data_IF_037811353274
#
_entry.id   IF_037811353274
#
_cell.length_a   1.000
_cell.length_b   1.000
_cell.length_c   1.000
_cell.angle_alpha   90.00
_cell.angle_beta   90.00
_cell.angle_gamma   90.00
#
_symmetry.space_group_name_H-M   'P 1'
#
loop_
_entity.id
_entity.type
_entity.pdbx_description
1 polymer ?
#
# COMPACT_ATOMS: atom_id res chain seq x y z
N UNK A 1 18.94 -5.47 4.26
CA UNK A 1 18.41 -4.37 4.04
C UNK A 1 19.34 -3.23 4.61
N UNK A 2 20.24 -2.36 4.18
CA UNK A 2 20.55 -0.98 5.12
C UNK A 2 18.84 -0.20 4.33
N UNK A 3 19.22 0.76 5.74
CA UNK A 3 18.37 1.66 5.43
C UNK A 3 18.33 2.73 4.44
N UNK A 4 17.53 3.05 3.20
CA UNK A 4 17.76 4.24 2.22
C UNK A 4 17.60 4.95 2.66
N UNK A 5 18.91 6.35 1.52
CA UNK A 5 19.43 7.83 1.73
C UNK A 5 18.13 8.11 1.66
N UNK A 6 18.12 9.33 1.91
CA UNK A 6 16.85 10.66 1.24
C UNK A 6 17.08 10.24 -0.31
N UNK A 7 17.98 10.46 -0.85
CA UNK A 7 18.10 10.78 -2.33
C UNK A 7 18.10 8.97 -3.16
N UNK A 8 18.03 8.02 -2.36
CA UNK A 8 17.91 6.76 -2.76
C UNK A 8 16.08 6.88 -2.67
N UNK A 9 15.53 7.06 -1.23
CA UNK A 9 14.30 7.13 -1.71
C UNK A 9 13.55 8.35 -2.51
N UNK A 10 13.83 9.43 -2.71
CA UNK A 10 13.74 10.15 -4.27
C UNK A 10 13.98 9.42 -5.55
N UNK A 11 14.29 8.70 -5.64
CA UNK A 11 15.13 8.07 -7.03
C UNK A 11 13.70 6.82 -7.07
N UNK A 12 13.39 6.03 -6.13
CA UNK A 12 12.56 4.92 -6.08
C UNK A 12 11.20 5.34 -5.98
N UNK A 13 10.61 6.72 -5.26
CA UNK A 13 9.35 6.92 -5.42
C UNK A 13 8.53 7.00 -6.66
N UNK A 14 9.29 7.42 -7.67
CA UNK A 14 8.36 7.43 -8.67
C UNK A 14 7.71 6.30 -9.77
N UNK A 15 8.86 5.26 -8.79
CA UNK A 15 8.05 3.57 -9.86
C UNK A 15 6.85 3.40 -8.87
N UNK A 16 6.44 4.21 -7.69
CA UNK A 16 5.00 3.68 -6.94
C UNK A 16 4.79 4.92 -6.74
N UNK A 17 3.62 5.92 -7.86
CA UNK A 17 3.75 7.02 -7.50
C UNK A 17 2.84 7.32 -6.99
N UNK A 18 1.38 6.09 -6.77
CA UNK A 18 0.44 6.55 -5.92
C UNK A 18 1.13 6.09 -4.13
N UNK A 19 1.81 6.05 -4.11
CA UNK A 19 2.24 6.13 -2.71
C UNK A 19 3.44 7.31 -2.18
N UNK A 20 2.44 7.49 -0.79
CA UNK A 20 3.75 8.85 -0.13
C UNK A 20 4.23 8.98 0.56
N UNK A 21 5.37 10.03 0.86
CA UNK A 21 6.58 9.15 1.90
C UNK A 21 6.05 10.29 2.63
N UNK A 22 5.61 9.41 4.12
CA UNK A 22 5.10 10.11 5.21
C UNK A 22 6.30 9.63 6.52
N UNK A 23 7.16 10.33 6.72
CA UNK A 23 8.19 10.17 7.87
C UNK A 23 9.32 9.32 6.95
N UNK A 24 9.03 8.06 8.06
CA UNK A 24 9.94 6.64 7.50
C UNK A 24 8.95 5.53 7.28
N UNK A 25 7.74 6.10 6.62
CA UNK A 25 6.91 5.20 5.89
C UNK A 25 6.94 5.30 4.49
N UNK A 26 6.30 4.64 3.81
CA UNK A 26 5.44 4.91 2.67
C UNK A 26 4.04 4.59 2.86
N UNK A 27 3.01 4.96 2.07
CA UNK A 27 1.60 5.27 2.25
C UNK A 27 0.69 5.07 1.24
N UNK A 28 -0.36 4.35 0.95
CA UNK A 28 -1.39 4.51 -0.09
C UNK A 28 -2.90 4.15 0.38
N UNK A 29 -3.22 4.77 -0.26
CA UNK A 29 -5.08 4.31 0.01
C UNK A 29 -5.85 3.99 -0.96
N UNK A 30 -6.11 2.72 -0.93
CA UNK A 30 -7.09 1.69 -2.35
C UNK A 30 -8.52 2.19 -1.89
N UNK A 31 -9.27 2.38 -2.83
CA UNK A 31 -10.20 2.83 -2.91
C UNK A 31 -11.49 1.71 -3.54
N UNK A 32 -12.51 0.78 -2.84
CA UNK A 32 -12.84 0.13 -3.50
C UNK A 32 -14.37 0.24 -3.87
N UNK A 33 -14.91 -0.39 -4.33
CA UNK A 33 -16.47 -0.75 -4.52
C UNK A 33 -17.16 -0.66 -3.68
N UNK A 34 -16.81 -1.82 -2.68
CA UNK A 34 -17.65 -1.81 -1.39
C UNK A 34 -16.47 -2.54 -0.28
N UNK A 35 -17.22 -2.86 0.70
CA UNK A 35 -16.61 -3.50 2.14
C UNK A 35 -16.00 -4.66 1.77
N UNK A 36 -16.95 -5.81 1.14
CA UNK A 36 -16.19 -6.96 0.82
C UNK A 36 -15.05 -7.18 0.04
N UNK A 37 -14.89 -6.15 -0.91
CA UNK A 37 -13.87 -5.88 -1.98
C UNK A 37 -12.95 -5.61 -1.40
N UNK A 38 -12.80 -4.49 -0.57
CA UNK A 38 -11.69 -4.21 0.17
C UNK A 38 -11.10 -5.19 1.08
N UNK A 39 -11.89 -5.92 1.64
CA UNK A 39 -11.56 -6.88 2.41
C UNK A 39 -10.58 -8.20 1.79
N UNK A 40 -11.43 -8.51 0.44
CA UNK A 40 -10.56 -9.66 -0.48
C UNK A 40 -9.31 -8.79 -0.74
N UNK A 41 -8.73 -7.56 -1.04
CA UNK A 41 -7.48 -7.09 -1.48
C UNK A 41 -6.88 -7.39 -0.09
N UNK A 42 -7.33 -7.47 0.76
CA UNK A 42 -6.68 -7.02 2.50
C UNK A 42 -6.02 -8.79 2.37
N UNK A 43 -6.77 -9.53 2.11
CA UNK A 43 -6.81 -10.91 1.91
C UNK A 43 -4.99 -11.27 0.76
N UNK A 44 -5.31 -10.60 0.25
CA UNK A 44 -4.98 -10.84 -1.31
C UNK A 44 -3.12 -10.22 -0.57
N UNK A 45 -3.15 -8.89 -0.17
CA UNK A 45 -1.93 -7.88 0.51
C UNK A 45 -1.67 -9.11 1.55
N UNK A 46 -2.44 -9.20 2.39
CA UNK A 46 -1.79 -10.43 3.54
C UNK A 46 -0.82 -11.35 3.19
N UNK A 47 -1.51 -12.11 1.95
CA UNK A 47 -0.45 -13.23 1.61
C UNK A 47 1.16 -12.93 0.71
N UNK A 48 0.44 -11.73 0.00
CA UNK A 48 1.93 -11.16 -0.60
C UNK A 48 2.90 -10.66 0.63
N UNK A 49 2.64 -10.16 1.98
CA UNK A 49 3.20 -9.69 2.72
C UNK A 49 3.77 -10.85 3.47
N UNK A 50 3.03 -11.55 3.86
CA UNK A 50 3.54 -13.28 4.13
C UNK A 50 4.78 -13.97 3.63
N UNK A 51 4.73 -14.15 2.43
CA UNK A 51 5.29 -14.65 1.33
C UNK A 51 7.03 -13.46 1.30
N UNK A 52 6.51 -12.09 1.38
CA UNK A 52 8.06 -11.47 1.55
C UNK A 52 8.35 -11.81 2.88
N UNK A 53 7.91 -11.93 4.15
CA UNK A 53 8.08 -11.33 5.45
C UNK A 53 8.41 -10.07 6.09
N UNK A 54 7.64 -9.48 5.25
CA UNK A 54 7.53 -8.31 5.73
C UNK A 54 6.19 -7.60 5.47
N UNK A 55 5.78 -6.86 6.49
CA UNK A 55 4.30 -6.74 6.94
C UNK A 55 3.98 -5.49 7.30
N UNK A 56 3.07 -5.08 6.51
CA UNK A 56 2.65 -3.73 6.35
C UNK A 56 1.50 -3.17 7.44
N UNK A 57 1.65 -2.08 8.20
CA UNK A 57 0.18 -1.48 8.29
C UNK A 57 -0.85 -1.31 8.03
N UNK A 58 -1.79 -2.23 8.18
CA UNK A 58 -3.21 -2.06 7.27
C UNK A 58 -4.36 -1.38 8.04
N UNK A 59 -5.51 -0.54 6.97
CA UNK A 59 -6.45 0.23 8.50
C UNK A 59 -7.42 0.12 6.63
N UNK A 60 -8.54 -0.38 7.43
CA UNK A 60 -9.53 -0.47 6.65
C UNK A 60 -10.67 -0.23 7.08
N UNK A 61 -11.25 1.09 6.32
CA UNK A 61 -12.28 1.86 6.70
C UNK A 61 -13.47 1.64 5.87
N UNK A 62 -14.54 1.22 6.07
CA UNK A 62 -15.18 1.10 4.77
C UNK A 62 -15.00 0.35 3.74
N UNK A 63 -14.92 1.31 2.31
CA UNK A 63 -13.95 0.81 1.14
C UNK A 63 -12.77 1.33 0.93
N UNK A 64 -12.43 1.80 1.92
CA UNK A 64 -10.69 2.30 1.88
C UNK A 64 -9.65 1.31 2.66
N UNK A 65 -8.61 1.13 1.91
CA UNK A 65 -7.63 0.53 2.57
C UNK A 65 -6.39 0.82 2.57
N UNK A 66 -6.17 1.24 3.88
CA UNK A 66 -4.66 2.24 3.50
C UNK A 66 -3.36 1.34 4.31
N UNK A 67 -2.76 1.27 3.48
CA UNK A 67 -1.38 0.44 3.73
C UNK A 67 -0.18 1.12 3.96
N UNK A 68 0.68 0.97 5.16
CA UNK A 68 1.98 1.89 5.42
C UNK A 68 3.31 0.80 5.54
N UNK A 69 3.70 1.14 4.36
CA UNK A 69 4.99 0.20 5.01
C UNK A 69 6.52 1.11 5.52
N UNK A 70 6.99 0.20 6.09
CA UNK A 70 8.41 0.56 6.82
C UNK A 70 9.12 -0.57 7.11
N UNK A 71 10.33 -0.71 7.04
CA UNK A 71 11.09 -1.35 7.38
C UNK A 71 11.96 -1.18 9.28
N UNK A 72 11.00 -1.38 9.94
CA UNK A 72 10.95 -1.34 11.58
C UNK A 72 12.69 -1.81 12.18
N UNK A 73 13.07 -2.37 12.11
CA UNK A 73 14.53 -3.19 12.49
C UNK A 73 15.35 -2.35 11.64
N UNK A 74 15.42 -1.52 10.81
CA UNK A 74 16.29 -0.66 9.59
C UNK A 74 15.86 0.26 10.79
N UNK A 75 14.75 1.18 11.23
CA UNK A 75 14.72 2.65 11.31
C UNK A 75 14.04 3.43 10.38
N UNK A 76 13.92 2.60 9.09
CA UNK A 76 13.59 3.43 8.13
C UNK A 76 13.04 2.49 6.94
N UNK A 77 12.79 3.30 5.43
CA UNK A 77 12.95 2.99 4.39
C UNK A 77 13.33 1.86 4.00
N UNK A 78 13.37 0.57 2.99
CA UNK A 78 14.54 -0.05 2.70
C UNK A 78 13.50 -0.39 1.49
N UNK A 79 14.47 -1.10 0.74
CA UNK A 79 14.45 -1.45 -1.01
C UNK A 79 12.78 -2.41 -0.42
N UNK A 80 13.08 -3.50 0.50
CA UNK A 80 12.23 -4.32 0.79
C UNK A 80 10.67 -3.75 0.65
N UNK A 81 10.52 -2.35 1.25
CA UNK A 81 8.96 -1.32 1.08
C UNK A 81 8.91 -1.12 -0.34
N UNK A 82 9.69 -0.82 -1.27
CA UNK A 82 9.02 -0.70 -2.46
C UNK A 82 9.25 -1.70 -3.42
N UNK A 83 9.89 -2.89 -2.96
CA UNK A 83 9.32 -4.22 -3.99
C UNK A 83 7.94 -4.80 -3.29
N UNK A 84 7.65 -4.44 -1.91
CA UNK A 84 6.83 -4.51 -1.68
C UNK A 84 5.37 -3.94 -2.63
N UNK A 85 5.45 -2.44 -2.23
CA UNK A 85 4.71 -1.48 -2.63
C UNK A 85 4.28 -1.76 -4.20
N UNK A 86 5.01 -2.05 -5.07
CA UNK A 86 4.98 -2.54 -6.29
C UNK A 86 4.31 -3.55 -6.71
N UNK A 87 4.66 -4.81 -5.67
CA UNK A 87 3.68 -6.10 -5.70
C UNK A 87 2.79 -5.60 -4.97
N UNK A 88 1.60 -4.93 -4.17
CA UNK A 88 0.61 -4.75 -4.31
C UNK A 88 0.53 -3.73 -5.02
N UNK A 89 0.18 -2.98 -5.66
CA UNK A 89 -0.38 -2.34 -6.76
C UNK A 89 -0.83 -3.38 -8.05
N UNK A 90 0.54 -4.10 -8.33
CA UNK A 90 -0.20 -5.07 -8.99
C UNK A 90 -1.18 -6.25 -9.06
N UNK A 91 -1.62 -6.33 -7.62
CA UNK A 91 -2.86 -7.04 -7.54
C UNK A 91 -4.25 -6.62 -8.03
N UNK A 92 -4.86 -7.48 -8.39
CA UNK A 92 -6.16 -7.07 -9.41
C UNK A 92 -7.01 -6.81 -8.35
N UNK A 93 -7.44 -5.78 -8.67
CA UNK A 93 -8.08 -4.90 -7.79
C UNK A 93 -9.46 -4.46 -8.13
N UNK A 94 -9.73 -5.07 -9.02
CA UNK A 94 -11.30 -4.72 -9.57
C UNK A 94 -11.23 -3.24 -9.91
N UNK A 95 -11.19 -2.53 -10.53
CA UNK A 95 -11.55 -1.73 -10.66
C UNK A 95 -11.35 -1.00 -9.80
N UNK A 96 -10.78 -1.42 -9.30
CA UNK A 96 -10.33 -1.21 -8.48
C UNK A 96 -9.58 0.25 -7.62
N UNK A 97 -8.92 -0.20 -6.99
CA UNK A 97 -8.16 0.91 -6.55
C UNK A 97 -7.92 1.89 -7.38
N UNK A 98 -9.06 2.82 -8.16
CA UNK A 98 -8.85 3.59 -9.12
C UNK A 98 -9.00 4.65 -8.01
N UNK A 99 -8.07 5.18 -7.73
CA UNK A 99 -7.62 6.57 -6.61
C UNK A 99 -8.84 7.84 -7.10
N UNK A 100 -9.49 7.72 -8.43
CA UNK A 100 -9.86 8.74 -8.40
C UNK A 100 -11.46 8.69 -8.44
N UNK A 101 -12.02 7.41 -7.90
CA UNK A 101 -13.32 7.31 -7.90
C UNK A 101 -13.96 7.78 -6.43
N UNK A 102 -14.87 8.23 -7.09
CA UNK A 102 -15.44 8.60 -5.41
C UNK A 102 -16.20 8.09 -5.27
N UNK A 103 -16.02 7.24 -3.90
CA UNK A 103 -16.73 6.07 -3.21
C UNK A 103 -18.19 6.41 -3.05
N UNK A 104 -18.47 7.56 -3.38
CA UNK A 104 -19.90 7.09 -3.31
C UNK A 104 -20.40 6.64 -3.91
N UNK A 105 -20.35 7.05 -4.50
CA UNK A 105 -21.68 6.48 -5.06
C UNK A 105 -22.28 5.60 -4.75
N UNK A 106 -22.04 6.09 -3.68
CA UNK A 106 -22.68 5.26 -2.99
C UNK A 106 -22.66 4.85 -2.21
N UNK A 107 -23.12 4.80 -2.22
CA UNK A 107 -23.19 4.01 -1.59
C UNK A 107 -23.15 4.11 -0.33
N UNK A 108 -23.52 3.51 -0.16
CA UNK A 108 -23.79 3.67 0.39
C UNK A 108 -23.59 2.95 1.12
N UNK A 109 -23.69 2.53 2.08
CA UNK A 109 -23.79 2.05 3.01
C UNK A 109 -24.29 1.36 3.27
#
# INVERSE_FOLDING_TARGET
MPKLTSAQIKTALPAVPAWKKRSATITRVFVFKDFPEAVRFVSRAAALAQKAWHHPDIDIRWNKVTLTLTTHDQGGLTEKDFALARKFDALPTARGAEPARPPGRGLAV
#
